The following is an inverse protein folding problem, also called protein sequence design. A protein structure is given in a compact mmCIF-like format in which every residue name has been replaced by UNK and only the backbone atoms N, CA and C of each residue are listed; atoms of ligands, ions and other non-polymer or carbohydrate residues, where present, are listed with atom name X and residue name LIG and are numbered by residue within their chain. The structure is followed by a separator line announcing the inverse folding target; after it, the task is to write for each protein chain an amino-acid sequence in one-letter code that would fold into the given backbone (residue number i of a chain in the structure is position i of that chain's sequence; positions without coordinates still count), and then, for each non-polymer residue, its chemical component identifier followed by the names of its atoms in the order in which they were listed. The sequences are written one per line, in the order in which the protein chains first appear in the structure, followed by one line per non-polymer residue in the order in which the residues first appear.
data_IF_258707509020
#
_entry.id   IF_258707509020
#
_cell.length_a   1.000
_cell.length_b   1.000
_cell.length_c   1.000
_cell.angle_alpha   90.00
_cell.angle_beta   90.00
_cell.angle_gamma   90.00
#
_symmetry.space_group_name_H-M   'P 1'
#
loop_
_entity.id
_entity.type
_entity.pdbx_description
1 polymer ?
#
# COMPACT_ATOMS: atom_id res chain seq x y z
N UNK A 1 -12.46 -1.27 -17.87
CA UNK A 1 -11.08 -1.26 -18.00
C UNK A 1 -10.56 -1.49 -16.07
N UNK A 2 -11.93 -1.21 -15.33
CA UNK A 2 -11.35 -0.51 -13.56
C UNK A 2 -10.40 -1.96 -12.87
N UNK A 3 -10.31 -3.17 -13.47
CA UNK A 3 -9.20 -3.90 -13.13
C UNK A 3 -8.12 -3.44 -13.03
N UNK A 4 -7.93 -3.08 -14.11
CA UNK A 4 -6.49 -2.39 -14.30
C UNK A 4 -5.53 -3.36 -14.83
N UNK A 5 -6.05 -4.47 -15.54
CA UNK A 5 -5.28 -5.65 -16.04
C UNK A 5 -4.25 -5.33 -17.34
N UNK A 6 -4.83 -4.07 -18.43
CA UNK A 6 -4.03 -3.59 -19.50
C UNK A 6 -4.15 -2.15 -18.59
N UNK A 7 -2.60 -1.50 -19.13
CA UNK A 7 -2.94 0.15 -18.92
C UNK A 7 -2.54 0.88 -20.40
N UNK A 8 -2.54 1.64 -20.53
CA UNK A 8 -2.14 2.84 -21.64
C UNK A 8 -1.10 3.87 -20.92
N UNK A 9 -0.12 4.68 -21.94
CA UNK A 9 0.43 5.26 -21.30
C UNK A 9 0.66 6.06 -23.25
N UNK A 10 1.06 7.19 -23.22
CA UNK A 10 1.17 7.95 -24.53
C UNK A 10 1.90 9.48 -23.94
N UNK A 11 2.82 9.73 -25.02
CA UNK A 11 3.77 10.70 -25.08
C UNK A 11 3.00 11.70 -25.77
N UNK A 12 1.46 11.59 -26.29
CA UNK A 12 1.18 12.52 -26.88
C UNK A 12 0.42 12.75 -25.38
N UNK A 13 0.32 14.36 -24.65
CA UNK A 13 0.02 14.87 -23.32
C UNK A 13 -1.85 14.84 -23.72
N UNK A 14 -2.54 14.96 -24.50
CA UNK A 14 -3.78 15.60 -24.86
C UNK A 14 -4.28 13.89 -24.63
N UNK A 15 -3.90 13.19 -25.61
CA UNK A 15 -4.09 11.59 -25.74
C UNK A 15 -4.00 11.01 -23.99
N UNK A 16 -2.30 11.10 -23.44
CA UNK A 16 -2.90 10.71 -21.96
C UNK A 16 -3.74 11.35 -21.38
N UNK A 17 -3.82 12.51 -21.25
CA UNK A 17 -4.86 12.89 -20.45
C UNK A 17 -5.94 12.54 -20.39
N UNK A 18 -6.80 12.01 -21.99
CA UNK A 18 -8.01 11.67 -22.23
C UNK A 18 -7.66 9.97 -21.35
N UNK A 19 -6.76 9.01 -21.42
CA UNK A 19 -6.83 8.12 -20.88
C UNK A 19 -6.82 8.03 -19.19
N UNK A 20 -5.86 8.45 -18.61
CA UNK A 20 -6.43 9.22 -16.82
C UNK A 20 -7.31 9.19 -16.39
N UNK A 21 -8.15 10.36 -17.34
CA UNK A 21 -9.41 10.35 -16.91
C UNK A 21 -10.59 9.17 -17.29
N UNK A 22 -10.35 9.07 -17.97
CA UNK A 22 -11.29 7.43 -18.30
C UNK A 22 -10.02 6.33 -16.86
N UNK A 23 -9.28 6.49 -16.33
CA UNK A 23 -8.57 5.90 -15.27
C UNK A 23 -8.06 4.66 -15.84
N UNK A 24 -8.00 4.41 -17.21
CA UNK A 24 -6.90 3.12 -18.06
C UNK A 24 -5.18 3.65 -18.13
N UNK A 25 -4.93 4.92 -16.80
CA UNK A 25 -3.61 5.37 -16.99
C UNK A 25 -3.27 4.10 -15.91
N UNK A 26 -1.67 4.35 -15.69
CA UNK A 26 -0.99 4.22 -14.75
C UNK A 26 -0.44 4.21 -13.57
N UNK A 27 -1.21 5.35 -13.26
CA UNK A 27 -0.57 6.90 -12.23
C UNK A 27 -0.88 6.27 -10.73
N UNK A 28 -0.54 6.54 -9.71
CA UNK A 28 -0.75 6.70 -8.55
C UNK A 28 -1.54 7.66 -8.11
N UNK A 29 -2.85 7.66 -7.48
CA UNK A 29 -3.85 8.55 -7.13
C UNK A 29 -3.71 9.61 -6.46
N UNK A 30 -3.65 10.73 -6.65
CA UNK A 30 -4.06 11.71 -5.18
C UNK A 30 -4.89 11.91 -4.60
N UNK A 31 -5.09 11.63 -3.21
CA UNK A 31 -6.07 11.86 -2.03
C UNK A 31 -5.65 13.07 -1.12
N UNK A 32 -6.88 13.55 -0.59
CA UNK A 32 -6.95 14.73 0.58
C UNK A 32 -7.01 13.87 1.58
N UNK A 33 -7.01 12.76 1.87
CA UNK A 33 -7.35 12.11 2.78
C UNK A 33 -6.48 10.52 2.68
N UNK A 34 -6.95 9.70 4.01
CA UNK A 34 -6.15 8.31 3.86
C UNK A 34 -5.79 7.82 2.72
N UNK A 35 -4.80 7.09 2.40
CA UNK A 35 -4.68 6.13 0.71
C UNK A 35 -3.69 5.24 1.37
N UNK A 36 -4.09 3.76 0.73
CA UNK A 36 -3.23 2.95 1.41
C UNK A 36 -2.90 1.93 -0.44
N UNK A 37 -2.17 1.60 -0.88
CA UNK A 37 -1.05 0.31 -1.52
C UNK A 37 -0.16 -0.32 -1.49
N UNK A 38 -0.66 -1.30 -1.48
CA UNK A 38 0.45 -2.44 -1.15
C UNK A 38 0.91 -2.52 -2.97
N UNK A 39 1.99 -2.58 -3.33
CA UNK A 39 2.63 -2.80 -4.53
C UNK A 39 3.83 -3.96 -4.46
N UNK A 40 3.65 -5.41 -4.68
CA UNK A 40 4.46 -6.39 -5.14
C UNK A 40 5.03 -6.36 -5.84
N UNK A 41 6.57 -6.59 -6.01
CA UNK A 41 7.91 -6.73 -6.93
C UNK A 41 8.60 -7.73 -6.51
N UNK A 42 7.73 -8.89 -7.40
CA UNK A 42 8.69 -10.52 -7.48
C UNK A 42 9.52 -10.33 -8.61
N UNK A 43 10.99 -10.46 -7.59
CA UNK A 43 12.54 -10.37 -8.15
C UNK A 43 13.01 -11.36 -8.37
N UNK A 44 12.40 -12.67 -8.20
CA UNK A 44 12.87 -14.01 -8.06
C UNK A 44 12.97 -14.72 -9.76
N UNK A 45 12.60 -14.04 -10.35
CA UNK A 45 12.31 -14.01 -11.85
C UNK A 45 11.01 -15.55 -12.02
N UNK A 46 10.61 -16.09 -11.09
CA UNK A 46 9.52 -16.75 -11.48
C UNK A 46 7.82 -16.83 -11.59
N UNK A 47 7.41 -17.33 -11.69
CA UNK A 47 5.86 -16.88 -12.03
C UNK A 47 5.10 -16.92 -10.57
N UNK A 48 5.40 -17.01 -9.39
CA UNK A 48 5.37 -17.35 -8.30
C UNK A 48 3.57 -16.49 -7.85
N UNK A 49 4.49 -15.22 -8.24
CA UNK A 49 2.83 -14.08 -7.66
C UNK A 49 1.38 -14.86 -8.08
N UNK A 50 1.21 -15.48 -9.18
CA UNK A 50 0.64 -16.13 -9.62
C UNK A 50 -0.35 -17.66 -8.64
N UNK A 51 0.37 -17.79 -7.82
CA UNK A 51 -0.05 -18.77 -6.54
C UNK A 51 -0.01 -17.89 -5.04
N UNK A 52 0.51 -16.79 -5.07
CA UNK A 52 0.61 -16.00 -3.82
C UNK A 52 -1.19 -15.61 -3.51
N UNK A 53 -1.57 -15.65 -2.61
CA UNK A 53 -2.85 -15.39 -1.96
C UNK A 53 -2.43 -14.09 -1.06
N UNK A 54 -3.02 -13.22 -1.12
CA UNK A 54 -2.48 -11.84 -0.22
C UNK A 54 -3.98 -11.65 0.65
N UNK A 55 -3.64 -10.96 1.83
CA UNK A 55 -5.11 -10.02 2.69
C UNK A 55 -4.68 -9.48 3.61
N UNK A 56 -4.77 -8.02 2.75
CA UNK A 56 -4.56 -7.02 3.38
C UNK A 56 -5.98 -6.69 4.35
N UNK A 57 -5.66 -6.29 6.03
CA UNK A 57 -6.18 -5.03 7.20
C UNK A 57 -5.91 -4.32 7.39
N UNK A 58 -6.53 -3.30 7.27
CA UNK A 58 -5.85 -1.77 7.30
C UNK A 58 -6.84 -1.50 8.72
N UNK A 59 -6.24 -0.47 9.75
CA UNK A 59 -7.24 0.21 10.56
C UNK A 59 -6.58 1.68 11.17
N UNK A 60 -7.35 2.67 10.70
CA UNK A 60 -7.03 4.00 11.16
C UNK A 60 -7.80 4.12 12.32
N UNK A 61 -6.93 4.32 13.24
CA UNK A 61 -7.33 4.85 15.02
C UNK A 61 -7.07 6.22 15.20
N UNK A 62 -8.20 7.07 15.28
CA UNK A 62 -8.34 8.16 15.45
C UNK A 62 -8.17 8.78 16.78
N UNK A 63 -7.14 9.45 16.93
CA UNK A 63 -7.12 9.58 18.78
C UNK A 63 -7.89 11.04 19.18
N UNK A 64 -7.72 10.61 20.79
CA UNK A 64 -8.86 12.01 21.03
C UNK A 64 -7.89 13.33 20.83
N UNK A 65 -7.07 13.94 20.30
CA UNK A 65 -6.40 15.06 19.81
C UNK A 65 -6.42 14.93 18.06
N UNK A 66 -7.10 14.24 17.80
CA UNK A 66 -7.42 14.30 16.10
C UNK A 66 -6.10 13.69 15.41
N UNK A 67 -5.00 13.47 15.83
CA UNK A 67 -4.25 12.75 15.39
C UNK A 67 -4.69 11.15 14.77
N UNK A 68 -4.45 11.01 13.56
CA UNK A 68 -4.32 9.08 13.08
C UNK A 68 -3.08 8.50 13.09
N UNK A 69 -3.60 6.92 13.64
CA UNK A 69 -2.47 6.61 13.68
C UNK A 69 -2.75 4.57 13.18
N UNK A 70 -2.25 4.78 11.53
CA UNK A 70 -2.94 3.49 11.04
C UNK A 70 -2.24 2.52 11.80
N UNK A 71 -2.49 1.04 11.48
CA UNK A 71 -1.76 -0.38 11.36
C UNK A 71 -2.36 -1.32 10.41
N UNK A 72 -1.70 -1.45 9.30
CA UNK A 72 -1.72 -2.07 8.44
C UNK A 72 -0.50 -3.15 8.39
N UNK A 73 -2.17 -4.88 8.65
CA UNK A 73 -1.42 -5.83 8.57
C UNK A 73 -1.72 -6.38 7.14
N UNK A 74 -0.41 -7.37 6.22
CA UNK A 74 -0.69 -8.04 4.95
C UNK A 74 -0.15 -9.52 5.30
N UNK A 75 -1.44 -10.39 4.83
CA UNK A 75 -0.37 -11.64 5.20
C UNK A 75 -0.69 -12.23 3.45
N UNK A 76 0.64 -12.85 3.57
CA UNK A 76 0.67 -13.68 1.95
C UNK A 76 1.14 -15.07 1.83
N UNK A 77 0.78 -15.69 1.67
CA UNK A 77 0.44 -17.11 1.56
C UNK A 77 0.91 -17.50 0.42
N UNK A 78 1.57 -18.67 0.21
CA UNK A 78 2.22 -19.24 -0.85
C UNK A 78 1.47 -20.67 -1.31
N UNK A 79 0.78 -20.72 -2.20
CA UNK A 79 -0.20 -22.32 -2.60
C UNK A 79 -0.08 -22.81 -3.28
N UNK A 80 1.50 -22.70 -3.83
CA UNK A 80 2.39 -23.81 -4.58
C UNK A 80 2.99 -24.79 -4.08
N UNK A 81 4.08 -25.23 -4.66
CA UNK A 81 4.88 -26.63 -4.24
C UNK A 81 4.33 -27.87 -4.77
N UNK A 82 3.17 -27.95 -4.71
CA UNK A 82 2.93 -29.40 -5.85
C UNK A 82 2.73 -29.10 -6.84
N UNK A 83 2.76 -28.09 -7.46
CA UNK A 83 2.41 -27.79 -8.66
C UNK A 83 2.88 -28.61 -10.15
N UNK A 84 1.99 -29.15 -11.26
CA UNK A 84 3.05 -29.41 -12.33
C UNK A 84 4.45 -28.24 -12.97
N UNK A 85 4.49 -27.43 -12.82
CA UNK A 85 4.77 -26.24 -13.04
C UNK A 85 6.17 -25.76 -12.35
N UNK A 86 7.05 -26.25 -12.49
CA UNK A 86 7.81 -25.86 -11.09
C UNK A 86 8.79 -24.66 -11.03
N UNK A 87 8.46 -23.41 -11.87
CA UNK A 87 7.85 -22.22 -11.44
C UNK A 87 7.47 -21.65 -10.78
N UNK A 88 6.20 -22.59 -10.39
CA UNK A 88 5.49 -22.24 -9.24
C UNK A 88 6.19 -23.13 -7.75
N UNK A 89 6.84 -23.54 -7.75
CA UNK A 89 7.45 -24.57 -6.53
C UNK A 89 8.37 -23.70 -6.14
N UNK A 90 9.03 -22.30 -6.47
CA UNK A 90 9.66 -21.79 -5.89
C UNK A 90 9.14 -20.62 -5.05
N UNK A 91 10.47 -20.00 -4.16
CA UNK A 91 10.24 -19.06 -3.25
C UNK A 91 9.90 -17.55 -4.22
N UNK A 92 8.66 -17.05 -3.45
CA UNK A 92 8.14 -15.39 -3.77
C UNK A 92 9.16 -14.56 -3.21
N UNK A 93 10.05 -14.35 -3.68
CA UNK A 93 11.14 -13.12 -3.18
C UNK A 93 10.55 -12.05 -3.90
N UNK A 94 9.81 -10.99 -2.92
CA UNK A 94 9.30 -10.03 -3.21
C UNK A 94 9.95 -8.36 -3.02
N UNK A 95 9.93 -7.65 -3.38
CA UNK A 95 9.62 -6.37 -2.93
C UNK A 95 8.49 -6.20 -2.61
N UNK A 96 8.24 -5.61 -1.60
CA UNK A 96 6.84 -5.20 -0.94
C UNK A 96 6.99 -3.48 -0.76
N UNK A 97 5.81 -2.70 -1.49
CA UNK A 97 6.34 -1.47 -1.11
C UNK A 97 4.41 -1.08 -0.60
N UNK A 98 4.71 -0.31 0.72
CA UNK A 98 3.53 0.32 1.26
C UNK A 98 3.27 1.52 1.13
N UNK A 99 2.59 2.30 -0.18
CA UNK A 99 2.49 3.50 -0.56
C UNK A 99 1.44 3.94 0.30
N UNK A 100 1.59 5.12 1.15
CA UNK A 100 0.77 6.06 2.09
C UNK A 100 0.77 7.83 1.72
N UNK A 101 0.22 7.98 2.58
CA UNK A 101 -0.18 9.73 2.32
C UNK A 101 1.46 10.34 2.57
N UNK A 102 1.22 10.58 1.78
CA UNK A 102 2.79 11.74 2.04
C UNK A 102 3.31 12.29 3.02
N UNK A 103 3.82 12.41 4.02
CA UNK A 103 4.74 12.81 5.14
C UNK A 103 4.01 12.09 6.25
N UNK A 104 3.53 10.74 6.18
CA UNK A 104 3.33 9.95 6.81
C UNK A 104 4.35 9.23 7.96
N UNK A 105 4.38 9.15 9.01
CA UNK A 105 5.29 8.89 9.66
C UNK A 105 5.66 6.66 10.25
N UNK A 106 6.53 6.51 9.82
CA UNK A 106 6.39 4.65 10.35
C UNK A 106 7.07 5.18 11.44
N UNK A 107 6.21 4.08 12.91
CA UNK A 107 6.04 4.24 13.84
C UNK A 107 6.87 2.64 14.05
N UNK A 108 6.53 1.63 13.91
CA UNK A 108 6.93 0.26 13.74
C UNK A 108 6.43 -0.42 12.33
N UNK A 109 7.50 -1.21 12.47
CA UNK A 109 7.27 -2.62 10.92
C UNK A 109 8.02 -3.92 11.59
N UNK A 110 7.19 -4.73 11.38
CA UNK A 110 7.76 -6.24 11.45
C UNK A 110 7.32 -6.94 10.73
N UNK A 111 7.74 -8.25 10.80
CA UNK A 111 7.38 -9.35 9.71
C UNK A 111 7.94 -9.47 8.33
N UNK A 112 8.52 -8.29 8.00
CA UNK A 112 9.67 -8.73 6.70
C UNK A 112 11.00 -9.35 6.81
N UNK A 113 11.62 -10.13 5.70
CA UNK A 113 12.78 -10.70 5.82
C UNK A 113 13.85 -9.41 5.81
N UNK A 114 14.82 -9.92 6.68
CA UNK A 114 16.27 -9.20 6.58
C UNK A 114 17.18 -9.35 5.71
N UNK A 115 17.36 -8.52 4.38
CA UNK A 115 18.11 -8.78 3.34
C UNK A 115 19.18 -7.76 3.16
N UNK A 116 20.69 -7.80 3.46
CA UNK A 116 21.91 -7.08 3.01
C UNK A 116 22.58 -6.68 2.05
N UNK A 117 22.62 -5.60 1.67
CA UNK A 117 23.13 -5.82 0.25
C UNK A 117 24.69 -5.38 -0.06
N UNK A 118 25.29 -6.32 -0.69
CA UNK A 118 26.51 -6.16 -0.93
C UNK A 118 26.73 -6.14 -2.60
N UNK A 119 27.22 -5.18 -2.97
CA UNK A 119 27.57 -4.58 -4.19
C UNK A 119 28.54 -5.98 -4.94
N UNK A 120 28.07 -6.29 -6.00
CA UNK A 120 29.05 -7.61 -6.34
C UNK A 120 30.68 -6.90 -6.93
N UNK A 121 30.91 -5.96 -6.99
CA UNK A 121 31.59 -4.95 -7.56
C UNK A 121 31.64 -3.67 -7.00
N UNK A 122 32.91 -3.02 -6.90
CA UNK A 122 33.32 -1.39 -6.76
C UNK A 122 32.81 -1.10 -7.80
N UNK A 123 31.76 -0.35 -8.36
CA UNK A 123 31.56 0.22 -9.51
C UNK A 123 32.43 1.69 -9.21
N UNK A 124 32.54 2.22 -8.37
CA UNK A 124 32.88 3.31 -8.56
C UNK A 124 34.47 3.40 -9.38
N UNK A 125 35.52 2.32 -8.86
CA UNK A 125 36.56 1.46 -9.09
C UNK A 125 37.01 1.40 -10.53
N UNK A 126 35.38 0.74 -11.33
CA UNK A 126 35.47 0.32 -12.11
C UNK A 126 34.22 1.26 -13.28
N UNK A 127 35.14 2.49 -12.58
CA UNK A 127 34.52 3.55 -13.75
C UNK A 127 33.07 3.83 -14.34
N UNK A 128 32.20 3.13 -13.76
CA UNK A 128 30.35 3.34 -13.74
C UNK A 128 29.71 4.83 -13.46
N UNK A 129 29.25 5.33 -14.23
CA UNK A 129 28.34 6.86 -13.90
C UNK A 129 27.70 6.70 -13.42
N UNK A 130 27.01 7.56 -12.12
CA UNK A 130 25.73 7.57 -11.26
C UNK A 130 24.57 8.42 -12.04
N UNK A 131 23.75 7.50 -12.73
CA UNK A 131 22.41 8.43 -13.44
C UNK A 131 21.83 9.51 -12.23
N UNK A 132 21.37 10.78 -12.41
CA UNK A 132 20.55 11.74 -11.69
C UNK A 132 19.74 11.12 -11.12
N UNK A 133 18.65 10.52 -11.50
CA UNK A 133 17.57 10.09 -10.96
C UNK A 133 17.62 9.27 -10.06
N UNK A 134 18.22 8.07 -10.64
CA UNK A 134 18.70 6.96 -9.46
C UNK A 134 19.07 7.27 -8.37
N UNK A 135 20.22 8.27 -8.29
CA UNK A 135 21.17 8.75 -6.92
C UNK A 135 19.88 9.85 -6.07
N UNK A 136 18.96 10.75 -7.27
CA UNK A 136 18.18 11.11 -6.02
C UNK A 136 16.98 10.52 -5.35
N UNK A 137 16.82 9.43 -5.75
CA UNK A 137 15.71 7.96 -4.84
C UNK A 137 16.81 7.55 -4.00
N UNK A 138 17.77 7.12 -4.27
CA UNK A 138 18.64 6.48 -3.49
C UNK A 138 19.33 6.98 -2.38
N UNK A 139 19.31 8.77 -2.66
CA UNK A 139 19.94 9.90 -1.24
C UNK A 139 18.76 9.98 -0.53
N UNK A 140 17.28 9.84 -1.17
CA UNK A 140 16.14 10.21 -0.39
C UNK A 140 15.78 9.10 0.67
N UNK A 141 16.22 7.67 0.59
CA UNK A 141 16.01 6.81 1.10
C UNK A 141 16.51 6.85 2.55
N UNK A 142 15.52 7.04 3.74
CA UNK A 142 16.10 6.47 4.94
C UNK A 142 15.63 4.83 5.55
N UNK A 143 16.87 4.26 5.94
CA UNK A 143 16.68 2.98 6.38
C UNK A 143 16.31 2.89 7.86
N UNK A 144 14.95 2.02 8.64
CA UNK A 144 14.76 2.59 9.70
C UNK A 144 15.28 1.24 10.28
N UNK A 145 16.58 1.30 11.34
CA UNK A 145 17.30 0.66 12.19
C UNK A 145 16.76 -0.69 12.61
N UNK A 146 15.81 0.35 13.35
CA UNK A 146 15.09 -1.53 14.24
C UNK A 146 14.39 -2.59 13.06
N UNK A 147 13.83 -1.86 11.73
CA UNK A 147 12.87 -2.86 11.23
C UNK A 147 13.78 -3.30 9.73
N UNK A 148 15.01 -2.53 9.67
CA UNK A 148 15.46 -2.42 7.73
C UNK A 148 14.62 -1.90 7.45
N UNK A 149 13.37 -1.20 7.54
CA UNK A 149 12.38 -0.82 6.30
C UNK A 149 12.97 0.28 5.70
N UNK A 150 12.99 0.05 4.26
CA UNK A 150 13.30 1.59 3.70
C UNK A 150 12.09 2.16 3.79
N UNK A 151 12.67 3.23 3.54
CA UNK A 151 11.61 4.65 3.90
C UNK A 151 11.76 6.04 2.80
N UNK A 152 11.01 6.22 1.98
CA UNK A 152 11.17 7.28 1.08
C UNK A 152 10.05 7.66 0.27
N UNK A 153 10.34 8.83 -0.45
CA UNK A 153 9.06 9.54 -1.47
C UNK A 153 9.24 8.89 -2.91
N UNK A 154 8.15 8.56 -3.14
CA UNK A 154 7.51 8.19 -4.82
C UNK A 154 6.49 8.17 -4.93
N UNK A 155 6.18 9.01 -6.26
CA UNK A 155 4.47 9.64 -6.86
C UNK A 155 4.01 10.47 -5.87
N UNK A 156 4.46 10.79 -5.09
CA UNK A 156 4.07 11.91 -4.41
C UNK A 156 3.20 11.12 -2.82
N UNK A 157 3.55 10.12 -2.32
CA UNK A 157 3.46 9.53 -1.42
C UNK A 157 4.49 9.22 -0.76
N UNK A 158 4.32 8.76 0.95
CA UNK A 158 5.16 8.05 1.63
C UNK A 158 5.81 6.59 1.16
N UNK A 159 6.40 6.22 1.14
CA UNK A 159 6.48 4.56 0.96
C UNK A 159 7.48 3.43 1.63
N UNK A 160 6.97 2.72 2.70
CA UNK A 160 7.73 1.88 3.25
C UNK A 160 8.10 0.23 2.12
N UNK A 161 8.96 0.39 2.07
CA UNK A 161 9.69 -0.69 0.96
C UNK A 161 10.93 -1.61 2.25
N UNK A 162 9.92 -3.22 1.98
CA UNK A 162 10.52 -4.09 2.77
C UNK A 162 11.12 -5.45 1.36
N UNK A 163 12.26 -6.45 2.07
CA UNK A 163 11.75 -7.79 1.59
C UNK A 163 11.06 -8.78 2.23
N UNK A 164 10.51 -9.61 1.27
CA UNK A 164 9.24 -10.58 1.87
C UNK A 164 9.87 -11.45 1.08
N UNK A 165 10.15 -12.53 1.97
CA UNK A 165 9.86 -14.31 1.13
C UNK A 165 9.26 -15.24 1.60
N UNK A 166 8.76 -15.55 0.79
CA UNK A 166 7.12 -16.44 0.87
C UNK A 166 7.46 -17.94 0.34
N UNK A 167 8.11 -18.89 1.19
CA UNK A 167 8.15 -20.00 0.47
C UNK A 167 7.55 -20.99 0.56
N UNK A 168 7.07 -21.91 -0.46
CA UNK A 168 6.11 -22.80 -0.96
C UNK A 168 5.25 -24.01 0.33
N UNK A 169 4.38 -23.15 0.10
CA UNK A 169 3.20 -24.52 1.36
C UNK A 169 3.35 -22.88 2.68
N UNK A 170 4.02 -21.95 2.72
CA UNK A 170 4.11 -21.20 3.96
C UNK A 170 3.68 -20.10 3.70
N UNK A 171 2.88 -19.43 4.57
CA UNK A 171 2.75 -17.83 4.98
C UNK A 171 3.32 -17.21 5.74
N UNK A 172 3.67 -15.82 5.54
CA UNK A 172 4.24 -14.49 6.05
C UNK A 172 3.17 -13.59 6.57
N UNK A 173 3.45 -12.92 7.84
CA UNK A 173 2.32 -11.98 7.71
C UNK A 173 3.61 -10.39 8.85
N UNK A 174 3.37 -9.13 8.04
CA UNK A 174 4.05 -8.10 8.14
C UNK A 174 2.71 -7.25 8.38
N UNK A 175 3.44 -6.87 9.55
CA UNK A 175 2.67 -5.14 9.98
C UNK A 175 3.39 -4.04 10.03
N UNK A 176 2.51 -3.24 9.53
CA UNK A 176 3.05 -1.78 9.33
C UNK A 176 1.93 -0.58 10.66
N UNK A 177 2.68 -0.16 10.98
CA UNK A 177 1.87 1.28 12.14
C UNK A 177 2.58 2.84 11.91
N UNK A 178 1.82 3.78 11.32
CA UNK A 178 2.08 4.64 11.01
C UNK A 178 1.34 5.66 11.69
N UNK A 179 2.01 7.35 11.81
CA UNK A 179 0.80 8.43 11.73
C UNK A 179 1.04 9.07 10.39
N UNK A 180 -0.57 9.54 10.25
CA UNK A 180 -0.83 10.11 8.98
C UNK A 180 -0.34 11.72 9.00
N UNK A 181 -0.30 11.99 8.27
CA UNK A 181 0.62 13.74 8.00
C UNK A 181 -0.37 14.73 8.49
N UNK A 182 -1.71 14.53 8.98
CA UNK A 182 -3.12 15.31 9.32
C UNK A 182 -3.86 15.22 10.54
N UNK A 183 -4.33 16.07 10.97
CA UNK A 183 -5.46 15.84 12.52
C UNK A 183 -6.81 15.63 11.36
N UNK A 184 -7.86 15.44 12.31
CA UNK A 184 -9.48 15.70 12.29
C UNK A 184 -10.03 16.69 13.46
N UNK A 185 -10.34 17.44 13.26
CA UNK A 185 -11.05 18.33 13.79
C UNK A 185 -12.01 17.87 14.34
N UNK A 186 -12.11 17.64 15.12
CA UNK A 186 -13.38 16.30 15.95
C UNK A 186 -13.91 17.84 16.74
N UNK A 187 -13.79 18.73 17.23
CA UNK A 187 -14.63 20.19 17.44
C UNK A 187 -15.97 20.37 16.68
N UNK A 188 -15.69 20.55 15.20
CA UNK A 188 -16.20 21.01 14.54
C UNK A 188 -17.29 20.55 14.23
N UNK A 189 -18.87 21.10 13.83
CA UNK A 189 -20.02 20.45 13.85
C UNK A 189 -19.68 19.35 13.02
N UNK A 190 -19.26 19.38 11.84
CA UNK A 190 -19.26 18.08 11.31
C UNK A 190 -17.45 17.99 11.09
N UNK A 191 -17.16 16.83 10.35
CA UNK A 191 -15.59 16.29 9.70
C UNK A 191 -15.96 15.40 8.38
N UNK A 192 -15.35 15.24 7.85
CA UNK A 192 -15.10 14.29 7.09
C UNK A 192 -13.36 13.26 6.85
N UNK A 193 -14.14 12.07 6.58
CA UNK A 193 -12.90 10.85 5.99
C UNK A 193 -13.05 10.36 5.32
N UNK A 194 -12.35 9.92 4.33
CA UNK A 194 -12.62 8.97 3.09
C UNK A 194 -10.76 8.26 3.29
N UNK A 195 -10.96 6.85 2.84
CA UNK A 195 -10.02 6.15 2.56
C UNK A 195 -10.23 5.92 1.09
N UNK A 196 -8.80 5.78 0.36
CA UNK A 196 -8.71 4.73 -1.00
C UNK A 196 -7.53 3.91 -0.87
N UNK A 197 -8.02 2.84 -1.13
CA UNK A 197 -7.42 1.59 -1.52
C UNK A 197 -7.15 1.14 -2.75
N UNK A 198 -5.77 1.66 -3.64
CA UNK A 198 -5.76 1.61 -4.81
C UNK A 198 -5.09 0.02 -5.14
N UNK A 199 -5.62 -0.31 -5.98
CA UNK A 199 -5.24 -1.97 -6.49
C UNK A 199 -3.80 -1.78 -6.91
N UNK A 200 -2.85 -2.79 -7.35
CA UNK A 200 -1.72 -2.55 -7.95
C UNK A 200 -2.46 -3.68 -9.13
N UNK A 201 -2.32 -2.60 -10.10
CA UNK A 201 -2.47 -2.95 -11.80
C UNK A 201 -1.64 -4.18 -12.32
N UNK A 202 -2.44 -4.72 -12.94
CA UNK A 202 -1.90 -6.22 -13.31
C UNK A 202 -2.12 -7.33 -12.48
N UNK A 203 -2.18 -6.95 -11.20
CA UNK A 203 -3.14 -8.10 -10.18
C UNK A 203 -4.30 -8.30 -10.14
N UNK A 204 -4.67 -9.86 -9.97
CA UNK A 204 -5.46 -10.73 -9.97
C UNK A 204 -6.46 -10.43 -8.82
N UNK A 205 -5.58 -9.46 -7.33
CA UNK A 205 -6.77 -8.85 -6.52
C UNK A 205 -6.37 -9.31 -5.01
N UNK A 206 -6.83 -8.80 -4.00
CA UNK A 206 -6.22 -9.08 -2.82
C UNK A 206 -7.53 -9.00 -1.85
N UNK A 207 -8.37 -9.69 -1.07
CA UNK A 207 -8.76 -9.78 0.17
C UNK A 207 -8.65 -8.03 1.31
N UNK A 208 -9.49 -6.98 0.73
CA UNK A 208 -9.64 -6.02 1.67
C UNK A 208 -10.11 -5.80 2.69
N UNK A 209 -9.56 -5.50 3.67
CA UNK A 209 -10.44 -4.82 5.04
C UNK A 209 -10.18 -3.64 5.95
N UNK A 210 -11.01 -2.72 6.08
CA UNK A 210 -10.70 -1.75 6.41
C UNK A 210 -11.34 -1.23 7.41
N UNK A 211 -10.71 -0.87 8.99
CA UNK A 211 -12.01 -0.26 9.87
C UNK A 211 -11.22 1.27 10.45
N UNK A 212 -12.22 2.26 10.28
CA UNK A 212 -12.04 3.53 11.17
C UNK A 212 -12.71 3.56 12.77
N UNK A 213 -11.44 3.37 12.99
CA UNK A 213 -12.00 3.34 15.16
C UNK A 213 -12.30 4.80 15.11
N UNK A 214 -13.11 5.62 15.72
CA UNK A 214 -13.12 7.14 16.30
C UNK A 214 -13.15 6.88 18.16
N UNK A 215 -12.92 8.14 18.96
CA UNK A 215 -12.44 7.87 19.59
C UNK A 215 -13.79 7.95 20.48
N UNK A 216 -15.06 8.65 20.15
CA UNK A 216 -16.29 8.44 20.91
C UNK A 216 -17.43 8.05 19.81
N UNK A 217 -18.97 8.00 20.31
CA UNK A 217 -19.87 7.62 19.64
C UNK A 217 -20.19 8.93 18.52
N UNK A 218 -20.74 8.95 17.32
CA UNK A 218 -20.73 9.64 16.30
C UNK A 218 -22.16 9.33 15.53
N UNK A 219 -22.38 10.48 14.92
CA UNK A 219 -23.63 10.26 14.10
C UNK A 219 -23.18 10.83 12.68
N UNK A 220 -23.51 9.71 11.68
CA UNK A 220 -23.14 10.04 10.42
C UNK A 220 -24.12 10.81 9.76
N UNK A 221 -23.69 11.53 9.13
CA UNK A 221 -24.44 12.29 8.32
C UNK A 221 -24.68 12.02 6.98
N UNK A 222 -23.49 11.53 6.38
CA UNK A 222 -23.16 11.04 5.41
C UNK A 222 -22.83 9.96 4.68
N UNK A 223 -22.54 8.94 4.13
CA UNK A 223 -21.51 7.67 3.48
C UNK A 223 -21.80 7.49 2.08
N UNK A 224 -20.86 6.83 2.20
CA UNK A 224 -20.59 5.95 0.63
C UNK A 224 -19.51 4.80 1.23
N UNK A 225 -19.65 3.30 0.77
CA UNK A 225 -20.87 3.02 0.15
C UNK A 225 -21.69 3.38 1.20
N UNK A 226 -23.35 3.17 0.56
CA UNK A 226 -24.52 3.44 1.07
C UNK A 226 -24.63 2.24 2.46
N UNK A 227 -23.62 0.80 2.42
CA UNK A 227 -23.90 -0.51 3.02
C UNK A 227 -22.59 -0.29 4.02
N UNK A 228 -22.23 0.98 4.62
CA UNK A 228 -20.80 0.90 5.52
C UNK A 228 -21.38 0.00 6.72
N UNK A 229 -20.91 -1.16 7.42
CA UNK A 229 -21.02 -1.36 8.58
C UNK A 229 -20.37 -1.01 9.55
N UNK A 230 -21.76 -0.60 10.57
CA UNK A 230 -21.28 0.36 12.09
C UNK A 230 -21.47 -0.24 13.10
N UNK A 231 -20.66 -0.30 14.18
CA UNK A 231 -20.93 -0.92 14.99
C UNK A 231 -19.93 -0.07 16.35
N UNK A 232 -20.95 0.72 17.19
CA UNK A 232 -20.53 1.52 18.16
C UNK A 232 -19.50 2.63 17.41
N UNK A 233 -18.64 2.79 17.69
CA UNK A 233 -17.24 3.75 17.35
C UNK A 233 -16.67 3.33 16.60
N UNK A 234 -16.75 2.34 16.08
CA UNK A 234 -16.33 1.23 14.23
C UNK A 234 -16.98 1.54 13.12
N UNK A 235 -16.42 1.82 11.75
CA UNK A 235 -16.91 1.94 10.82
C UNK A 235 -15.96 0.60 9.94
N UNK A 236 -16.25 -0.34 9.50
CA UNK A 236 -16.24 -1.03 8.62
C UNK A 236 -16.39 -1.47 7.30
N UNK A 237 -15.56 -1.73 6.54
CA UNK A 237 -15.72 -1.35 4.90
C UNK A 237 -14.78 -3.01 4.65
N UNK A 238 -15.33 -3.91 3.71
CA UNK A 238 -14.84 -4.59 3.19
C UNK A 238 -15.05 -4.82 1.90
N UNK A 239 -13.79 -5.49 0.95
CA UNK A 239 -13.96 -5.88 -0.52
C UNK A 239 -13.01 -6.44 -0.67
N UNK A 240 -12.61 -6.66 -2.14
CA UNK A 240 -11.37 -7.03 -3.03
C UNK A 240 -11.12 -6.13 -3.52
N UNK A 241 -9.57 -6.17 -3.58
CA UNK A 241 -9.02 -5.14 -4.10
C UNK A 241 -9.07 -5.58 -6.23
N UNK A 242 -9.72 -6.01 -6.74
CA UNK A 242 -10.21 -6.47 -7.90
C UNK A 242 -10.14 -4.82 -8.76
N UNK A 243 -10.69 -4.11 -7.97
CA UNK A 243 -10.75 -2.83 -8.74
C UNK A 243 -10.07 -1.92 -7.59
N UNK A 244 -9.53 -0.34 -7.81
CA UNK A 244 -9.74 0.51 -6.14
C UNK A 244 -10.75 0.73 -5.77
N UNK A 245 -11.17 0.58 -4.25
CA UNK A 245 -11.68 0.55 -3.53
C UNK A 245 -11.58 1.80 -2.76
N UNK A 246 -12.89 2.61 -2.52
CA UNK A 246 -13.22 3.55 -1.54
C UNK A 246 -14.03 3.64 -0.54
N UNK A 247 -14.40 4.34 0.30
CA UNK A 247 -14.98 4.49 1.64
C UNK A 247 -15.36 6.07 1.95
N UNK A 248 -15.96 6.75 1.66
CA UNK A 248 -15.87 8.40 2.35
C UNK A 248 -17.32 8.20 3.37
N UNK A 249 -16.89 9.03 4.37
CA UNK A 249 -18.27 9.49 5.51
C UNK A 249 -18.16 11.48 6.03
N UNK A 250 -19.31 11.90 6.18
CA UNK A 250 -19.23 12.95 7.20
C UNK A 250 -20.13 12.60 8.37
N UNK A 251 -19.20 12.80 9.17
CA UNK A 251 -19.61 12.67 10.57
C UNK A 251 -19.84 13.90 11.43
N UNK A 252 -21.75 14.55 11.91
CA UNK A 252 -21.62 15.43 12.61
C UNK A 252 -21.85 14.97 14.21
N UNK A 253 -21.93 15.76 14.44
CA UNK A 253 -21.88 15.85 15.75
C UNK A 253 -22.97 15.48 16.72
#
# INVERSE_FOLDING_TARGET
MKEKHVLFYFSDAALEKVFVEQGWGGEILSTDKDYLAVINTNVNGFKTDRVIEQKIYHQSQVQVDGSVVDTVKIIRRHNGGQSQYDWYNKVNADYLRVYVPRGSKLLAAQGQTLEGYVAPIDYQAQGFKNDADVLTQEQGTIIDQKSGTQIFEESGKSVFGNWVYVSPGEAVELTYQYQLPFRLDLSADNFSWSMLAQKQSGSLGSQFESILQLPQEFKIDWQYPANLEVAGQQIKFSGDLKTDEFYGLVIGR
#
